data_IF_212858343784
#
_entry.id   IF_212858343784
#
_cell.length_a   1.000
_cell.length_b   1.000
_cell.length_c   1.000
_cell.angle_alpha   90.00
_cell.angle_beta   90.00
_cell.angle_gamma   90.00
#
_symmetry.space_group_name_H-M   'P 1'
#
loop_
_entity.id
_entity.type
_entity.pdbx_description
1 polymer ?
#
# COMPACT_ATOMS: atom_id res chain seq x y z
N UNK A 1 -20.40 40.98 10.25
CA UNK A 1 -19.88 39.60 10.48
C UNK A 1 -20.37 38.61 9.30
N UNK A 2 -19.53 38.08 8.68
CA UNK A 2 -19.85 37.43 6.79
C UNK A 2 -20.75 35.92 7.66
N UNK A 3 -21.64 36.09 6.94
CA UNK A 3 -22.91 34.74 7.08
C UNK A 3 -21.81 33.67 6.52
N UNK A 4 -21.61 32.27 7.46
CA UNK A 4 -21.14 31.26 6.35
C UNK A 4 -21.80 30.95 5.65
N UNK A 5 -21.04 30.16 4.47
CA UNK A 5 -22.38 29.84 3.51
C UNK A 5 -22.13 28.47 2.95
N UNK A 6 -22.78 27.77 3.94
CA UNK A 6 -23.05 26.24 4.25
C UNK A 6 -22.92 25.52 2.90
N UNK A 7 -23.85 26.29 1.75
CA UNK A 7 -23.42 25.50 0.49
C UNK A 7 -22.44 25.33 -0.19
N UNK A 8 -21.51 26.55 -0.39
CA UNK A 8 -20.03 26.75 -0.59
C UNK A 8 -19.15 25.99 -0.29
N UNK A 9 -19.45 25.69 1.29
CA UNK A 9 -18.45 24.63 2.32
C UNK A 9 -18.89 23.44 1.48
N UNK A 10 -19.97 23.09 1.50
CA UNK A 10 -20.34 21.69 0.79
C UNK A 10 -19.95 21.47 -0.28
N UNK A 11 -20.25 21.80 -1.03
CA UNK A 11 -19.46 21.62 -2.58
C UNK A 11 -17.88 21.44 -2.55
N UNK A 12 -17.31 22.95 -1.90
CA UNK A 12 -15.73 22.80 -1.71
C UNK A 12 -15.34 21.19 -0.97
N UNK A 13 -15.96 20.65 -0.09
CA UNK A 13 -15.56 19.42 0.45
C UNK A 13 -16.09 18.37 -0.33
N UNK A 14 -17.18 18.46 -1.20
CA UNK A 14 -17.20 17.02 -2.03
C UNK A 14 -16.18 16.85 -3.54
N UNK A 15 -15.84 18.06 -3.77
CA UNK A 15 -15.17 18.63 -5.30
C UNK A 15 -13.37 18.23 -4.62
N UNK A 16 -13.37 18.44 -3.12
CA UNK A 16 -12.10 17.85 -2.60
C UNK A 16 -11.84 16.53 -2.49
N UNK A 17 -12.92 15.58 -1.79
CA UNK A 17 -13.15 14.47 -1.63
C UNK A 17 -13.07 14.03 -2.72
N UNK A 18 -13.80 14.19 -3.95
CA UNK A 18 -14.29 13.42 -5.55
C UNK A 18 -12.60 13.36 -5.64
N UNK A 19 -11.71 14.70 -5.91
CA UNK A 19 -10.27 14.87 -6.24
C UNK A 19 -9.69 13.58 -5.61
N UNK A 20 -10.02 13.43 -4.51
CA UNK A 20 -9.06 12.63 -3.73
C UNK A 20 -9.22 10.64 -3.68
N UNK A 21 -10.74 10.73 -4.34
CA UNK A 21 -10.87 9.40 -4.73
C UNK A 21 -10.33 9.16 -5.88
N UNK A 22 -10.30 9.80 -7.32
CA UNK A 22 -10.15 10.12 -8.09
C UNK A 22 -8.80 9.42 -7.99
N UNK A 23 -7.36 9.99 -7.23
CA UNK A 23 -6.06 10.23 -7.02
C UNK A 23 -5.78 8.60 -6.15
N UNK A 24 -6.80 8.34 -5.10
CA UNK A 24 -6.91 7.02 -4.39
C UNK A 24 -7.02 5.51 -5.83
N UNK A 25 -8.31 6.24 -6.95
CA UNK A 25 -8.67 4.81 -7.80
C UNK A 25 -6.96 5.07 -8.90
N UNK A 26 -6.17 5.49 -8.97
CA UNK A 26 -5.05 5.66 -10.14
C UNK A 26 -4.25 5.12 -9.42
N UNK A 27 -3.80 5.35 -8.22
CA UNK A 27 -2.85 4.55 -7.46
C UNK A 27 -3.29 2.97 -7.54
N UNK A 28 -4.70 2.76 -7.19
CA UNK A 28 -5.21 1.24 -7.23
C UNK A 28 -5.03 0.43 -8.45
N UNK A 29 -5.05 1.68 -9.67
CA UNK A 29 -4.39 0.75 -10.95
C UNK A 29 -3.39 0.64 -11.31
N UNK A 30 -2.36 1.31 -10.32
CA UNK A 30 -1.10 1.32 -10.75
C UNK A 30 -0.72 -0.10 -9.57
N UNK A 31 -1.42 -0.30 -8.27
CA UNK A 31 -0.52 -1.36 -8.03
C UNK A 31 -1.17 -2.26 -8.35
N UNK A 32 -2.65 -2.69 -9.30
CA UNK A 32 -2.45 -3.56 -9.57
C UNK A 32 -1.51 -4.63 -10.75
N UNK A 33 -0.75 -3.39 -11.93
CA UNK A 33 0.20 -3.94 -12.23
C UNK A 33 1.45 -4.43 -11.63
N UNK A 34 1.67 -4.17 -10.61
CA UNK A 34 2.38 -3.98 -9.54
C UNK A 34 2.47 -5.68 -9.13
N UNK A 35 1.17 -6.05 -8.68
CA UNK A 35 0.78 -6.98 -8.03
C UNK A 35 1.03 -8.30 -9.05
N UNK A 36 0.21 -7.99 -9.98
CA UNK A 36 0.44 -9.17 -11.71
C UNK A 36 1.65 -9.47 -12.15
N UNK A 37 2.41 -8.04 -12.20
CA UNK A 37 3.68 -7.91 -12.54
C UNK A 37 4.82 -9.70 -11.54
N UNK A 38 4.62 -9.14 -10.19
CA UNK A 38 5.38 -9.96 -8.93
C UNK A 38 4.90 -11.10 -9.08
N UNK A 39 2.96 -11.31 -9.04
CA UNK A 39 3.11 -12.74 -9.34
C UNK A 39 3.51 -13.59 -10.48
N UNK A 40 3.61 -12.84 -11.83
CA UNK A 40 3.75 -13.75 -12.70
C UNK A 40 5.75 -13.40 -13.09
N UNK A 41 6.41 -12.89 -12.22
CA UNK A 41 7.99 -13.77 -12.37
C UNK A 41 7.87 -14.70 -12.56
N UNK A 42 9.23 -15.05 -13.17
CA UNK A 42 9.93 -16.68 -13.13
C UNK A 42 11.32 -16.40 -13.57
N UNK A 43 11.73 -16.87 -12.43
CA UNK A 43 11.60 -18.42 -11.44
C UNK A 43 10.55 -17.11 -10.97
N UNK A 44 9.77 -17.92 -9.53
CA UNK A 44 9.36 -17.16 -8.44
C UNK A 44 9.79 -17.58 -7.35
N UNK A 45 10.72 -17.09 -6.34
CA UNK A 45 11.86 -17.27 -5.85
C UNK A 45 10.86 -17.13 -4.05
N UNK A 46 10.61 -17.12 -3.13
CA UNK A 46 10.01 -17.21 -1.80
C UNK A 46 11.12 -16.88 -0.97
N UNK A 47 12.55 -17.77 -0.86
CA UNK A 47 13.89 -17.13 -0.12
C UNK A 47 14.16 -16.12 -0.83
N UNK A 48 14.22 -14.51 0.02
CA UNK A 48 14.61 -13.74 -0.23
C UNK A 48 16.40 -13.30 -0.51
N UNK A 49 17.47 -14.63 0.29
CA UNK A 49 18.70 -15.03 -0.19
C UNK A 49 18.81 -15.00 -1.97
N UNK A 50 17.61 -15.77 -2.23
CA UNK A 50 17.67 -16.41 -3.63
C UNK A 50 16.76 -15.70 -4.63
N UNK A 51 16.15 -15.03 -4.36
CA UNK A 51 14.84 -14.15 -5.09
C UNK A 51 16.11 -12.82 -5.73
N UNK A 52 16.11 -12.66 -7.24
CA UNK A 52 16.33 -11.87 -8.00
C UNK A 52 16.52 -10.60 -7.29
N UNK A 53 17.09 -9.47 -7.68
CA UNK A 53 16.72 -7.85 -7.14
C UNK A 53 15.67 -7.23 -7.91
N UNK A 54 15.25 -8.07 -9.16
CA UNK A 54 14.19 -7.23 -9.65
C UNK A 54 12.87 -7.71 -8.98
N UNK A 55 12.93 -9.42 -8.30
CA UNK A 55 11.40 -9.57 -7.64
C UNK A 55 11.69 -8.31 -6.16
N UNK A 56 12.85 -8.43 -5.72
CA UNK A 56 12.98 -8.10 -4.64
C UNK A 56 12.43 -6.47 -4.57
N UNK A 57 12.52 -5.71 -5.48
CA UNK A 57 12.28 -4.56 -5.81
C UNK A 57 10.85 -4.59 -5.73
N UNK A 58 10.34 -5.20 -7.00
CA UNK A 58 8.77 -5.16 -6.90
C UNK A 58 8.49 -5.23 -6.02
N UNK A 59 8.89 -6.85 -4.90
CA UNK A 59 8.40 -6.83 -3.77
C UNK A 59 7.73 -5.76 -2.66
N UNK A 60 9.09 -5.47 -2.65
CA UNK A 60 9.09 -3.66 -2.17
C UNK A 60 8.32 -2.48 -2.13
N UNK A 61 8.26 -2.48 -3.72
CA UNK A 61 7.24 -1.59 -4.97
C UNK A 61 5.57 -1.72 -4.39
N UNK A 62 5.44 -2.84 -4.33
CA UNK A 62 3.90 -3.43 -4.10
C UNK A 62 3.61 -3.23 -2.65
N UNK A 63 4.54 -3.51 -1.42
CA UNK A 63 3.85 -3.22 0.22
C UNK A 63 4.31 -1.72 0.09
N UNK A 64 5.22 -0.62 -0.62
CA UNK A 64 5.40 0.94 -0.27
C UNK A 64 4.13 1.54 -1.07
N UNK A 65 3.79 0.97 -2.71
CA UNK A 65 2.33 1.62 -2.56
C UNK A 65 1.09 1.51 -2.21
N UNK A 66 0.75 0.10 -1.66
CA UNK A 66 -0.52 0.16 -1.54
C UNK A 66 -0.63 0.47 -0.11
N UNK A 67 0.25 0.47 0.80
CA UNK A 67 0.48 0.78 2.54
C UNK A 67 0.27 2.42 2.23
N UNK A 68 0.80 3.24 1.05
CA UNK A 68 0.74 4.90 0.68
C UNK A 68 -0.64 4.98 0.88
N UNK A 69 -1.67 4.09 0.10
CA UNK A 69 -2.88 4.95 0.41
C UNK A 69 -3.52 4.94 1.50
N UNK A 70 -3.42 4.32 2.31
CA UNK A 70 -3.44 4.19 3.99
C UNK A 70 -2.89 4.73 5.07
N UNK A 71 -1.90 5.70 4.67
CA UNK A 71 -1.07 6.25 5.53
C UNK A 71 -1.25 8.13 5.15
N UNK A 72 -1.60 8.96 6.15
CA UNK A 72 -1.81 10.20 6.09
C UNK A 72 -0.76 11.48 5.53
N UNK A 73 -0.22 10.63 3.97
CA UNK A 73 0.49 11.48 2.99
C UNK A 73 0.15 12.83 1.78
N UNK A 74 -1.54 12.69 2.08
CA UNK A 74 -2.16 13.22 0.86
C UNK A 74 -2.55 14.74 1.43
N UNK A 75 -2.57 15.32 2.60
CA UNK A 75 -3.26 16.30 3.18
C UNK A 75 -4.49 16.32 3.40
N UNK A 76 -5.44 15.21 3.19
CA UNK A 76 -6.61 15.56 3.35
C UNK A 76 -6.97 14.90 4.89
N UNK A 77 -7.75 15.82 5.62
CA UNK A 77 -8.73 16.02 6.53
C UNK A 77 -9.55 14.94 6.36
N UNK A 78 -9.92 13.31 7.57
CA UNK A 78 -10.92 12.36 7.48
C UNK A 78 -10.38 11.03 6.79
N UNK A 79 -9.25 11.30 6.04
CA UNK A 79 -8.57 9.99 5.59
C UNK A 79 -8.28 8.81 6.58
N UNK A 80 -9.06 8.82 7.53
CA UNK A 80 -9.21 7.82 8.65
C UNK A 80 -11.17 6.49 8.11
N UNK A 81 -11.82 7.76 7.64
CA UNK A 81 -13.12 7.82 7.73
C UNK A 81 -13.53 6.64 6.25
N UNK A 82 -12.62 7.55 5.25
CA UNK A 82 -12.62 6.98 3.99
C UNK A 82 -12.06 5.66 4.17
N UNK A 83 -10.71 5.50 4.76
CA UNK A 83 -9.95 4.41 4.75
C UNK A 83 -10.62 3.10 5.48
N UNK A 84 -11.72 3.40 6.61
CA UNK A 84 -12.18 2.54 7.16
C UNK A 84 -13.39 1.68 6.22
N UNK A 85 -13.83 3.02 5.47
CA UNK A 85 -15.00 2.33 4.35
C UNK A 85 -13.95 1.41 3.24
N UNK A 86 -13.12 2.19 3.09
CA UNK A 86 -12.34 1.40 1.94
C UNK A 86 -11.99 -0.49 2.07
N UNK A 87 -11.89 -0.98 3.34
CA UNK A 87 -11.47 -1.72 3.63
C UNK A 87 -13.12 -3.31 4.63
N UNK A 88 -14.03 -1.85 4.66
CA UNK A 88 -15.03 -2.27 5.29
C UNK A 88 -15.65 -4.03 4.60
N UNK A 89 -15.63 -4.23 3.73
CA UNK A 89 -15.72 -5.44 3.03
C UNK A 89 -14.67 -6.25 3.07
N UNK A 90 -13.78 -6.46 4.06
CA UNK A 90 -12.70 -7.54 3.79
C UNK A 90 -13.02 -8.23 5.17
N UNK A 91 -12.82 -9.47 4.89
CA UNK A 91 -12.82 -10.88 5.63
C UNK A 91 -11.52 -10.69 6.67
N UNK A 92 -11.67 -11.75 7.02
CA UNK A 92 -10.53 -11.63 8.35
C UNK A 92 -8.95 -11.69 8.14
N UNK A 93 -9.00 -12.91 7.08
CA UNK A 93 -7.85 -12.89 6.09
C UNK A 93 -7.41 -11.67 5.61
N UNK A 94 -8.51 -11.57 4.84
CA UNK A 94 -7.98 -9.88 3.96
C UNK A 94 -7.46 -8.62 5.29
N UNK A 95 -8.06 -9.02 6.43
CA UNK A 95 -7.43 -8.04 7.28
C UNK A 95 -6.13 -8.19 7.87
N UNK A 96 -5.91 -9.12 8.37
CA UNK A 96 -4.72 -9.91 8.57
C UNK A 96 -3.38 -9.59 7.39
N UNK A 97 -3.97 -10.17 6.50
CA UNK A 97 -2.91 -9.43 5.32
C UNK A 97 -2.96 -7.73 4.98
N UNK A 98 -4.07 -7.45 5.20
CA UNK A 98 -3.46 -5.69 5.12
C UNK A 98 -2.69 -5.46 6.39
N UNK A 99 -2.42 -5.70 7.38
CA UNK A 99 -1.99 -5.50 9.14
C UNK A 99 -0.82 -6.17 8.56
N UNK A 100 -0.26 -7.06 7.87
CA UNK A 100 1.16 -7.72 7.50
C UNK A 100 1.86 -6.79 6.93
N UNK A 101 1.14 -6.40 5.63
CA UNK A 101 1.95 -5.40 4.54
C UNK A 101 1.94 -4.35 5.32
N UNK A 102 1.46 -3.33 5.91
CA UNK A 102 0.84 -2.08 6.84
C UNK A 102 2.57 -2.34 7.64
N UNK A 103 2.70 -3.30 8.53
CA UNK A 103 3.39 -3.88 9.70
C UNK A 103 4.74 -3.62 8.39
N UNK A 104 5.34 -4.56 7.78
CA UNK A 104 6.58 -4.81 6.85
C UNK A 104 6.75 -3.52 6.68
N UNK A 105 5.81 -2.61 5.70
CA UNK A 105 6.63 -1.14 5.43
C UNK A 105 6.60 -0.62 6.32
N UNK A 106 6.15 -0.47 7.83
CA UNK A 106 6.52 0.36 9.06
C UNK A 106 8.38 -0.29 9.68
N UNK A 107 8.41 -1.78 9.01
CA UNK A 107 9.94 -2.29 9.74
C UNK A 107 10.72 -1.52 8.47
N UNK A 108 10.33 -1.67 6.88
CA UNK A 108 10.85 -0.68 6.29
C UNK A 108 11.76 0.64 6.55
N UNK A 109 10.55 1.23 6.76
CA UNK A 109 11.04 2.99 7.39
C UNK A 109 11.45 3.16 8.77
N UNK A 110 11.13 2.39 9.89
CA UNK A 110 11.46 2.41 10.94
C UNK A 110 13.08 2.61 11.26
N UNK A 111 13.58 1.74 10.26
CA UNK A 111 14.97 2.27 10.04
C UNK A 111 16.02 2.58 9.20
N UNK A 112 15.28 3.32 8.65
CA UNK A 112 15.93 4.83 7.67
C UNK A 112 16.09 5.95 8.75
N UNK A 113 15.63 5.56 9.94
CA UNK A 113 15.84 7.13 10.91
C UNK A 113 16.96 6.65 12.43
N UNK A 114 16.89 5.02 12.66
CA UNK A 114 17.92 4.50 13.31
C UNK A 114 19.11 4.12 13.06
N UNK A 115 20.05 4.22 13.35
CA UNK A 115 21.63 4.95 13.33
C UNK A 115 21.73 3.04 13.53
N UNK A 116 22.73 2.26 12.29
CA UNK A 116 23.28 0.90 12.52
C UNK A 116 23.19 0.00 13.52
N UNK A 117 22.76 -0.91 13.36
CA UNK A 117 23.20 -2.54 14.32
C UNK A 117 23.70 -3.48 13.22
N UNK A 118 24.81 -3.36 12.76
CA UNK A 118 25.50 -4.04 11.77
C UNK A 118 25.93 -5.72 12.78
N UNK A 119 25.50 -6.42 11.67
CA UNK A 119 25.98 -8.27 12.37
C UNK A 119 26.88 -8.32 11.23
N UNK A 120 28.42 -8.28 11.19
CA UNK A 120 29.48 -8.37 10.46
C UNK A 120 29.23 -10.29 10.56
N UNK A 121 29.18 -10.54 9.42
CA UNK A 121 29.51 -11.66 8.79
C UNK A 121 30.86 -11.92 8.44
N UNK A 122 31.77 -12.28 9.18
CA UNK A 122 32.88 -12.67 8.58
C UNK A 122 32.99 -13.74 8.01
N UNK A 123 33.76 -13.84 7.10
CA UNK A 123 34.25 -14.78 6.24
C UNK A 123 34.82 -14.71 5.07
N UNK A 124 36.64 -15.33 4.91
CA UNK A 124 37.36 -15.41 4.13
C UNK A 124 37.15 -14.09 2.81
N UNK A 125 37.52 -13.10 3.80
CA UNK A 125 38.05 -11.85 2.44
C UNK A 125 36.94 -11.42 1.61
N UNK A 126 35.78 -11.38 2.21
CA UNK A 126 34.64 -11.12 0.92
C UNK A 126 33.91 -10.03 1.87
N UNK A 127 33.65 -9.10 1.30
CA UNK A 127 32.70 -8.11 1.73
C UNK A 127 31.45 -8.53 1.52
N UNK A 128 30.64 -9.09 1.84
CA UNK A 128 29.41 -9.63 1.52
C UNK A 128 27.91 -8.44 1.87
N UNK A 129 26.99 -8.11 1.21
CA UNK A 129 26.13 -6.92 2.07
C UNK A 129 25.08 -7.82 2.44
N UNK A 130 25.28 -7.95 4.24
CA UNK A 130 24.29 -8.42 4.94
C UNK A 130 22.59 -8.30 4.71
N UNK A 131 21.89 -8.24 4.19
CA UNK A 131 20.50 -8.36 4.35
C UNK A 131 19.55 -8.30 5.86
N UNK A 132 19.93 -7.41 6.53
CA UNK A 132 19.75 -7.25 8.09
C UNK A 132 18.41 -7.33 8.41
N UNK A 133 17.37 -7.55 7.80
CA UNK A 133 16.14 -7.88 7.68
C UNK A 133 15.57 -9.32 6.95
N UNK A 134 14.93 -10.17 7.49
CA UNK A 134 14.20 -10.93 6.68
C UNK A 134 13.09 -10.10 5.98
N UNK A 135 13.56 -9.89 5.22
CA UNK A 135 12.32 -8.66 3.76
C UNK A 135 11.50 -10.13 3.76
N UNK A 136 10.51 -10.26 4.09
CA UNK A 136 9.79 -11.54 3.92
C UNK A 136 9.51 -11.11 2.42
N UNK A 137 9.49 -12.05 1.23
CA UNK A 137 8.73 -11.77 0.20
C UNK A 137 7.01 -12.21 0.67
N UNK A 138 6.04 -11.71 0.01
CA UNK A 138 5.07 -11.93 -0.25
C UNK A 138 4.45 -13.16 -0.91
N UNK A 139 4.20 -14.10 -0.34
CA UNK A 139 3.64 -15.23 -1.29
C UNK A 139 2.92 -15.26 -2.55
N UNK A 140 2.89 -16.32 -3.34
CA UNK A 140 1.96 -16.35 -4.31
C UNK A 140 0.41 -15.99 -4.08
N UNK A 141 -0.32 -17.10 -2.67
CA UNK A 141 -1.32 -16.63 -2.50
C UNK A 141 -1.70 -15.61 -1.80
N UNK A 142 -0.81 -15.00 -1.06
CA UNK A 142 -0.85 -13.96 -0.48
C UNK A 142 -0.89 -12.40 -1.49
N UNK A 143 -0.05 -12.89 -2.97
CA UNK A 143 -0.28 -11.87 -3.81
C UNK A 143 -1.79 -12.42 -4.48
N UNK A 144 -1.89 -13.28 -4.85
CA UNK A 144 -3.57 -13.01 -4.96
C UNK A 144 -4.84 -12.87 -4.28
N UNK A 145 -4.96 -12.77 -3.14
CA UNK A 145 -5.34 -12.40 -2.15
C UNK A 145 -5.29 -10.59 -2.06
N UNK A 146 -4.08 -10.20 -2.03
CA UNK A 146 -4.38 -8.94 -1.98
C UNK A 146 -4.42 -8.50 -3.24
N UNK A 147 -4.65 -9.23 -4.55
CA UNK A 147 -5.12 -8.58 -5.81
C UNK A 147 -6.85 -8.33 -5.76
N UNK A 148 -7.76 -9.46 -5.26
CA UNK A 148 -9.00 -9.47 -4.39
C UNK A 148 -8.95 -8.23 -3.62
N UNK A 149 -8.31 -8.17 -2.57
CA UNK A 149 -8.44 -6.74 -1.79
C UNK A 149 -8.39 -5.38 -2.56
N UNK A 150 -7.96 -5.29 -3.65
CA UNK A 150 -7.74 -4.33 -4.19
C UNK A 150 -8.82 -3.88 -5.14
N UNK A 151 -9.55 -5.25 -5.66
CA UNK A 151 -10.58 -5.18 -6.84
C UNK A 151 -11.35 -4.40 -5.84
N UNK A 152 -12.04 -5.33 -4.34
CA UNK A 152 -13.11 -4.70 -3.73
C UNK A 152 -12.90 -3.24 -3.14
N UNK A 153 -11.47 -2.92 -2.94
CA UNK A 153 -11.45 -1.07 -2.64
C UNK A 153 -12.05 -0.52 -3.96
N UNK A 154 -11.19 -0.88 -5.21
CA UNK A 154 -11.57 -0.13 -6.01
C UNK A 154 -13.12 -0.15 -6.59
N UNK A 155 -13.98 -1.41 -6.29
CA UNK A 155 -15.24 -1.29 -6.13
C UNK A 155 -15.79 -0.27 -5.32
N UNK A 156 -15.70 -0.15 -3.96
CA UNK A 156 -15.64 0.94 -3.57
C UNK A 156 -15.37 2.22 -3.55
N UNK A 157 -14.52 2.53 -3.79
CA UNK A 157 -13.71 4.05 -4.55
C UNK A 157 -15.36 3.89 -6.00
N UNK A 158 -15.10 3.69 -6.83
CA UNK A 158 -16.50 3.56 -7.76
C UNK A 158 -17.98 3.75 -7.62
N UNK A 159 -18.17 3.27 -6.51
CA UNK A 159 -19.61 3.78 -5.44
C UNK A 159 -19.00 5.36 -4.95
N UNK A 160 -18.62 5.36 -3.98
CA UNK A 160 -18.27 6.54 -3.46
C UNK A 160 -18.42 7.78 -4.61
N UNK A 161 -17.04 7.82 -6.13
CA UNK A 161 -17.61 8.70 -7.07
C UNK A 161 -18.77 9.00 -7.75
N UNK A 162 -19.67 7.80 -7.90
CA UNK A 162 -21.02 8.08 -8.46
C UNK A 162 -22.04 8.31 -7.48
N UNK A 163 -21.46 8.51 -6.12
CA UNK A 163 -22.75 9.06 -5.10
C UNK A 163 -22.21 10.54 -4.59
N UNK A 164 -20.95 10.50 -5.09
CA UNK A 164 -20.51 12.33 -4.92
C UNK A 164 -21.00 12.85 -6.13
N UNK A 165 -20.51 12.24 -7.45
CA UNK A 165 -21.11 13.31 -8.87
C UNK A 165 -22.18 13.67 -9.03
N UNK A 166 -23.24 13.39 -8.59
CA UNK A 166 -24.70 13.69 -8.37
C UNK A 166 -24.81 14.70 -7.62
N UNK A 167 -23.59 15.36 -7.14
CA UNK A 167 -23.81 16.37 -6.00
C UNK A 167 -23.27 17.93 -5.90
#
# INVERSE_FOLDING_TARGET
>A
MGKLNLKELYKSFSENLLSYLHLVEDEFIEITEYVNTLKNIKPFILDVRESTSVQKSLNLTVIISYTRCFTNNYGFYNTKEVNDILISEFTNGELDLHKKIKKMRNQQFAHSDASAHDIQIYDEGFYTHSMKVVRENLEIDELELLSNMIHKIRNQIDIQIKDIEPL
#
